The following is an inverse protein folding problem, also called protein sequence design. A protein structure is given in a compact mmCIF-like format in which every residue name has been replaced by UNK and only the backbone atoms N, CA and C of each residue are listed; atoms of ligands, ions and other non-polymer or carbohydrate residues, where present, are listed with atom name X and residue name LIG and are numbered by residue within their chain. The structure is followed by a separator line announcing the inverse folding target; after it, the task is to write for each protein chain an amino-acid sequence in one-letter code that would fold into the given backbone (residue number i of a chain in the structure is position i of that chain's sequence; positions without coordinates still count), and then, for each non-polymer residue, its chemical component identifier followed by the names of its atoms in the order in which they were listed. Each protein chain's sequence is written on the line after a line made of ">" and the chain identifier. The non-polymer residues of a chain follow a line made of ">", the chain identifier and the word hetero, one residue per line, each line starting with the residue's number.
data_IF_837994645731
#
_entry.id   IF_837994645731
#
_cell.length_a   1.000
_cell.length_b   1.000
_cell.length_c   1.000
_cell.angle_alpha   90.00
_cell.angle_beta   90.00
_cell.angle_gamma   90.00
#
_symmetry.space_group_name_H-M   'P 1'
#
loop_
_entity.id
_entity.type
_entity.pdbx_description
1 polymer ?
#
# COMPACT_ATOMS: atom_id res chain seq x y z
N UNK A 1 20.45 -10.39 -51.28
CA UNK A 1 19.53 -9.43 -50.50
C UNK A 1 20.06 -10.40 -49.06
N UNK A 2 20.57 -9.90 -48.07
CA UNK A 2 20.84 -10.63 -47.03
C UNK A 2 19.71 -10.97 -45.93
N UNK A 3 19.03 -12.03 -45.49
CA UNK A 3 18.05 -11.56 -44.43
C UNK A 3 18.15 -11.33 -42.93
N UNK A 4 17.49 -10.60 -42.93
CA UNK A 4 17.54 -9.81 -41.56
C UNK A 4 16.91 -11.33 -40.33
N UNK A 5 17.57 -11.99 -40.01
CA UNK A 5 17.34 -12.71 -38.93
C UNK A 5 16.44 -12.07 -37.86
N UNK A 6 15.22 -12.26 -37.69
CA UNK A 6 14.54 -11.43 -36.77
C UNK A 6 15.14 -12.40 -35.15
N UNK A 7 15.77 -11.17 -34.57
CA UNK A 7 16.24 -11.40 -33.54
C UNK A 7 15.04 -11.61 -32.18
N UNK A 8 14.52 -12.70 -32.14
CA UNK A 8 13.76 -13.01 -31.06
C UNK A 8 14.19 -12.66 -29.65
N UNK A 9 13.43 -11.69 -28.98
CA UNK A 9 14.01 -10.92 -27.93
C UNK A 9 13.61 -12.31 -26.87
N UNK A 10 14.19 -13.31 -26.42
CA UNK A 10 13.71 -13.98 -25.48
C UNK A 10 13.48 -13.10 -24.07
N UNK A 11 12.65 -12.74 -23.38
CA UNK A 11 12.06 -12.13 -22.41
C UNK A 11 13.38 -13.20 -21.08
N UNK A 12 13.85 -12.57 -21.10
CA UNK A 12 14.71 -13.27 -19.51
C UNK A 12 14.22 -12.59 -18.60
N UNK A 13 13.45 -13.08 -17.95
CA UNK A 13 12.95 -12.82 -16.46
C UNK A 13 14.07 -12.53 -15.62
N UNK A 14 14.23 -11.91 -14.80
CA UNK A 14 15.24 -11.41 -13.84
C UNK A 14 14.77 -11.59 -12.37
N UNK A 15 14.53 -12.56 -12.26
CA UNK A 15 13.91 -13.46 -10.76
C UNK A 15 14.39 -12.72 -9.32
N UNK A 16 15.52 -12.90 -9.36
CA UNK A 16 16.67 -11.93 -8.09
C UNK A 16 15.97 -10.51 -8.03
N UNK A 17 15.96 -10.21 -9.04
CA UNK A 17 15.16 -8.13 -9.18
C UNK A 17 13.64 -8.71 -8.77
N UNK A 18 12.94 -9.14 -9.77
CA UNK A 18 11.45 -8.91 -9.25
C UNK A 18 11.21 -9.44 -8.05
N UNK A 19 11.63 -10.65 -7.58
CA UNK A 19 11.14 -11.61 -6.01
C UNK A 19 11.43 -10.65 -5.18
N UNK A 20 12.23 -9.28 -4.96
CA UNK A 20 12.14 -8.65 -4.14
C UNK A 20 11.22 -7.60 -4.12
N UNK A 21 10.91 -6.97 -5.24
CA UNK A 21 9.76 -6.07 -5.40
C UNK A 21 8.62 -6.70 -5.27
N UNK A 22 8.30 -8.29 -5.45
CA UNK A 22 7.24 -9.21 -4.88
C UNK A 22 7.06 -9.11 -3.50
N UNK A 23 8.08 -9.47 -3.02
CA UNK A 23 8.40 -9.44 -1.59
C UNK A 23 8.01 -8.39 -0.72
N UNK A 24 8.37 -7.49 -1.32
CA UNK A 24 8.45 -6.21 -0.43
C UNK A 24 6.90 -5.70 -0.72
N UNK A 25 5.97 -5.77 -1.67
CA UNK A 25 4.89 -6.39 -1.92
C UNK A 25 4.02 -7.20 -0.91
N UNK A 26 4.33 -7.97 -0.66
CA UNK A 26 3.65 -9.32 0.50
C UNK A 26 3.77 -8.67 1.85
N UNK A 27 4.86 -7.68 2.09
CA UNK A 27 5.11 -7.48 3.15
C UNK A 27 4.21 -6.12 3.53
N UNK A 28 4.01 -5.43 2.65
CA UNK A 28 2.93 -4.36 2.47
C UNK A 28 1.73 -5.06 2.99
N UNK A 29 1.45 -6.38 2.39
CA UNK A 29 0.07 -6.26 1.73
C UNK A 29 -0.13 -6.97 2.96
N UNK A 30 0.39 -7.80 4.27
CA UNK A 30 0.37 -8.70 4.92
C UNK A 30 0.49 -7.60 6.52
N UNK A 31 1.20 -6.63 6.47
CA UNK A 31 1.76 -6.35 7.50
C UNK A 31 1.34 -4.83 7.67
N UNK A 32 1.12 -4.37 6.38
CA UNK A 32 0.71 -2.92 6.77
C UNK A 32 -0.72 -2.92 7.15
N UNK A 33 -1.90 -3.58 6.14
CA UNK A 33 -3.24 -4.22 6.97
C UNK A 33 -3.27 -4.72 8.14
N UNK A 34 -2.48 -6.01 8.32
CA UNK A 34 -2.23 -6.34 9.77
C UNK A 34 -2.34 -4.99 10.51
N UNK A 35 -1.29 -4.36 10.32
CA UNK A 35 -1.73 -3.49 11.78
C UNK A 35 -2.41 -2.74 12.01
N UNK A 36 -3.64 -2.16 10.54
CA UNK A 36 -4.80 -1.29 10.51
C UNK A 36 -5.76 -2.34 11.25
N UNK A 37 -5.86 -3.52 10.79
CA UNK A 37 -7.05 -4.57 11.34
C UNK A 37 -6.53 -4.45 12.98
N UNK A 38 -5.56 -5.30 13.06
CA UNK A 38 -4.92 -5.07 14.44
C UNK A 38 -5.42 -4.31 15.24
N UNK A 39 -4.99 -3.01 15.08
CA UNK A 39 -6.03 -1.63 15.94
C UNK A 39 -7.22 -1.65 15.98
N UNK A 40 -7.97 -1.92 14.72
CA UNK A 40 -9.26 -2.09 14.82
C UNK A 40 -9.79 -2.75 16.03
N UNK A 41 -9.22 -4.16 15.96
CA UNK A 41 -9.60 -4.99 16.61
C UNK A 41 -9.10 -4.66 18.37
N UNK A 42 -8.56 -3.88 18.42
CA UNK A 42 -8.15 -3.20 20.02
C UNK A 42 -8.37 -2.43 20.57
N UNK A 43 -8.89 -1.31 19.57
CA UNK A 43 -9.39 0.33 19.78
C UNK A 43 -10.93 0.23 20.10
N UNK A 44 -11.46 -0.44 19.67
CA UNK A 44 -13.25 -0.77 18.99
C UNK A 44 -13.51 -2.18 19.61
N UNK A 45 -12.56 -2.62 20.85
CA UNK A 45 -12.81 -4.17 21.26
C UNK A 45 -14.07 -4.51 22.02
N UNK A 46 -15.15 -4.25 22.23
CA UNK A 46 -16.12 -4.55 22.85
C UNK A 46 -17.24 -5.11 21.82
N UNK A 47 -16.95 -5.06 20.50
CA UNK A 47 -18.41 -4.76 19.50
C UNK A 47 -17.93 -5.03 17.72
N UNK A 48 -16.73 -6.10 18.13
CA UNK A 48 -16.25 -6.69 16.70
C UNK A 48 -16.79 -7.15 15.77
N UNK A 49 -18.17 -7.46 15.77
CA UNK A 49 -19.44 -7.47 15.32
C UNK A 49 -20.82 -6.94 15.73
N UNK A 50 -20.77 -5.78 16.60
CA UNK A 50 -21.92 -5.70 16.78
C UNK A 50 -22.86 -5.05 15.28
N UNK A 51 -23.17 -5.71 14.84
CA UNK A 51 -24.39 -6.19 13.67
C UNK A 51 -25.53 -5.81 14.11
N UNK A 52 -25.22 -4.15 14.65
CA UNK A 52 -26.66 -3.57 15.11
C UNK A 52 -27.89 -3.77 14.23
N UNK A 53 -29.17 -4.94 14.66
CA UNK A 53 -30.10 -5.08 14.68
C UNK A 53 -30.94 -3.47 14.25
N UNK A 54 -30.58 -3.16 13.13
CA UNK A 54 -31.32 -1.85 12.40
C UNK A 54 -33.50 -1.83 13.22
N UNK A 55 -33.29 -1.46 14.45
CA UNK A 55 -35.24 -1.69 14.75
C UNK A 55 -35.79 -1.24 13.70
N UNK A 56 -36.70 -2.15 13.36
CA UNK A 56 -37.84 -1.87 12.03
C UNK A 56 -37.55 -1.95 10.66
N UNK A 57 -36.35 -2.92 10.41
CA UNK A 57 -35.47 -3.57 8.92
C UNK A 57 -36.49 -4.96 9.24
N UNK A 58 -36.91 -5.40 8.43
CA UNK A 58 -37.23 -6.21 7.51
C UNK A 58 -36.78 -6.78 5.85
N UNK A 59 -36.16 -8.03 5.94
CA UNK A 59 -35.04 -8.50 6.66
C UNK A 59 -34.27 -7.87 7.76
N UNK A 60 -34.03 -8.36 9.12
CA UNK A 60 -33.17 -7.74 9.48
C UNK A 60 -31.56 -7.56 8.54
N UNK A 61 -31.18 -5.95 8.32
CA UNK A 61 -30.62 -5.51 7.97
C UNK A 61 -29.27 -5.38 8.63
N UNK A 62 -27.99 -6.15 8.96
CA UNK A 62 -26.70 -6.15 9.78
C UNK A 62 -26.12 -4.15 9.58
N UNK A 63 -26.26 -4.01 10.00
CA UNK A 63 -25.56 -2.35 9.68
C UNK A 63 -24.05 -2.69 10.19
N UNK A 64 -23.17 -2.63 9.04
CA UNK A 64 -21.97 -2.41 9.58
C UNK A 64 -21.28 -0.96 9.89
N UNK A 65 -20.30 -0.29 10.83
CA UNK A 65 -20.50 0.66 10.66
C UNK A 65 -19.30 1.14 9.83
N UNK A 66 -20.23 2.56 9.49
CA UNK A 66 -19.59 3.53 8.41
C UNK A 66 -17.96 3.83 8.25
N UNK A 67 -17.61 3.82 10.04
CA UNK A 67 -16.29 3.84 10.01
C UNK A 67 -15.56 2.64 9.39
N UNK A 68 -15.08 1.52 9.90
CA UNK A 68 -14.94 0.21 8.99
C UNK A 68 -14.58 0.46 8.04
N UNK A 69 -16.04 1.01 6.85
CA UNK A 69 -15.64 0.80 5.53
C UNK A 69 -14.95 1.83 5.34
N UNK A 70 -14.88 3.30 5.83
CA UNK A 70 -14.07 4.17 5.54
C UNK A 70 -12.12 3.68 5.51
N UNK A 71 -12.43 2.91 6.87
CA UNK A 71 -10.82 2.50 7.43
C UNK A 71 -9.85 2.17 6.68
N UNK A 72 -10.09 1.34 5.45
CA UNK A 72 -9.61 0.80 4.88
C UNK A 72 -9.38 0.86 3.60
N UNK A 73 -9.90 2.92 3.06
CA UNK A 73 -9.46 4.00 2.35
C UNK A 73 -8.59 4.98 3.09
N UNK A 74 -8.73 5.43 3.96
CA UNK A 74 -8.24 6.30 5.01
C UNK A 74 -7.47 6.00 6.27
N UNK A 75 -6.21 4.98 5.33
CA UNK A 75 -5.30 4.91 6.72
C UNK A 75 -4.71 5.38 7.16
N UNK A 76 -4.34 6.65 6.59
CA UNK A 76 -3.68 7.58 7.68
C UNK A 76 -4.13 8.56 9.17
N UNK A 77 -5.56 8.15 9.08
CA UNK A 77 -5.85 8.15 10.43
C UNK A 77 -5.79 7.61 11.62
N UNK A 78 -5.30 6.14 11.23
CA UNK A 78 -4.73 5.36 11.92
C UNK A 78 -3.55 5.43 12.25
N UNK A 79 -2.72 6.21 11.15
CA UNK A 79 -1.49 6.42 11.74
C UNK A 79 -0.60 6.58 12.83
N UNK A 80 -1.31 7.56 13.28
CA UNK A 80 -1.36 7.97 14.73
C UNK A 80 -1.58 7.13 15.86
N UNK A 81 -2.81 6.81 16.01
CA UNK A 81 -2.90 5.59 17.08
C UNK A 81 -1.88 4.36 16.37
N UNK A 82 -1.59 3.76 15.78
CA UNK A 82 -0.64 3.16 15.22
C UNK A 82 0.58 3.53 15.58
N UNK A 83 1.44 4.11 15.89
CA UNK A 83 2.68 4.74 16.51
C UNK A 83 3.58 5.27 15.44
N UNK A 84 2.75 5.58 14.27
CA UNK A 84 3.25 5.84 12.88
C UNK A 84 3.70 4.45 12.36
N UNK A 85 3.75 3.18 12.57
CA UNK A 85 3.85 2.33 12.14
C UNK A 85 3.86 1.83 11.28
N UNK A 86 2.51 1.67 10.33
CA UNK A 86 2.33 1.65 8.98
C UNK A 86 3.46 2.57 8.35
N UNK A 87 3.24 4.00 8.34
CA UNK A 87 4.18 4.88 7.88
C UNK A 87 5.58 4.61 8.07
N UNK A 88 5.77 4.06 8.75
CA UNK A 88 7.22 4.02 9.26
C UNK A 88 7.74 2.66 8.43
N UNK A 89 6.56 1.39 8.39
CA UNK A 89 6.98 0.41 7.47
C UNK A 89 6.96 0.69 6.05
N UNK A 90 6.25 1.66 5.32
CA UNK A 90 5.86 2.22 4.09
C UNK A 90 7.40 2.76 3.76
N UNK A 91 7.59 4.14 4.87
CA UNK A 91 9.25 4.38 4.60
C UNK A 91 10.19 3.47 4.40
N UNK A 92 10.60 3.06 5.07
CA UNK A 92 11.95 1.33 5.15
C UNK A 92 11.51 0.98 3.93
N UNK A 93 10.30 0.38 3.38
CA UNK A 93 10.02 -0.39 2.35
C UNK A 93 10.72 0.12 0.97
N UNK A 94 9.93 1.40 0.93
CA UNK A 94 10.15 2.71 -0.35
C UNK A 94 11.85 2.62 -0.68
N UNK A 95 13.00 3.25 1.06
CA UNK A 95 13.65 2.98 1.22
C UNK A 95 14.50 2.09 1.12
N UNK A 96 14.10 0.32 1.41
CA UNK A 96 15.24 -0.36 0.85
C UNK A 96 15.05 -1.02 -0.46
N UNK A 97 13.59 -0.75 -1.53
CA UNK A 97 13.84 -1.18 -2.86
C UNK A 97 14.72 -0.02 -3.38
N UNK A 98 14.75 0.96 -3.34
CA UNK A 98 15.52 2.03 -3.62
C UNK A 98 16.85 1.92 -3.46
N UNK A 99 17.19 1.61 -2.16
CA UNK A 99 18.59 1.20 -2.04
C UNK A 99 19.43 0.16 -2.55
N UNK A 100 18.71 -1.26 -2.59
CA UNK A 100 19.27 -2.37 -3.24
C UNK A 100 18.98 -2.05 -4.84
N UNK A 101 17.80 -1.62 -5.30
CA UNK A 101 17.94 -1.82 -6.48
C UNK A 101 19.44 -0.98 -7.38
N UNK A 102 19.90 -1.18 -8.34
CA UNK A 102 21.06 -0.86 -8.86
C UNK A 102 21.41 0.89 -9.73
N UNK A 103 20.23 0.96 -10.08
CA UNK A 103 19.86 2.43 -10.45
C UNK A 103 18.60 2.54 -9.42
N UNK A 104 18.62 3.64 -9.38
CA UNK A 104 18.14 4.26 -7.94
C UNK A 104 17.05 4.45 -8.75
N UNK A 105 16.99 5.24 -10.02
CA UNK A 105 15.40 6.28 -10.39
C UNK A 105 14.25 4.84 -10.95
N UNK A 106 14.94 3.26 -10.54
CA UNK A 106 14.21 2.44 -11.08
C UNK A 106 13.58 1.95 -9.48
N UNK A 107 14.02 1.99 -8.56
CA UNK A 107 12.95 1.89 -7.35
C UNK A 107 12.52 2.98 -7.13
N UNK A 108 12.24 4.46 -7.21
CA UNK A 108 11.81 5.42 -7.07
C UNK A 108 10.47 5.04 -7.48
N UNK A 109 10.54 4.58 -8.71
CA UNK A 109 9.53 4.17 -10.31
C UNK A 109 8.61 2.71 -9.63
N UNK A 110 9.44 1.96 -8.68
CA UNK A 110 9.06 0.48 -7.79
C UNK A 110 7.89 1.24 -6.96
N UNK A 111 8.80 2.23 -5.97
CA UNK A 111 8.41 2.53 -5.07
C UNK A 111 7.08 3.66 -4.88
N UNK A 112 6.65 4.45 -6.35
CA UNK A 112 5.49 4.81 -6.53
C UNK A 112 4.59 4.30 -6.93
N UNK A 113 4.79 2.82 -7.89
CA UNK A 113 3.85 1.65 -8.02
C UNK A 113 3.31 0.95 -6.69
N UNK A 114 3.69 1.51 -5.07
CA UNK A 114 2.90 1.29 -4.13
C UNK A 114 1.65 1.66 -3.96
N UNK A 115 1.66 2.53 -4.21
CA UNK A 115 0.31 3.93 -3.84
C UNK A 115 -0.46 2.94 -4.43
N UNK A 116 -0.82 3.11 -5.85
CA UNK A 116 -1.93 2.18 -6.44
C UNK A 116 -2.09 0.78 -6.29
N UNK A 117 -1.33 -0.04 -5.98
CA UNK A 117 -0.70 -1.09 -5.41
C UNK A 117 -2.17 -1.55 -4.07
N UNK A 118 -1.82 -0.51 -3.04
CA UNK A 118 -2.44 -0.61 -2.07
C UNK A 118 -3.67 -0.17 -2.42
N UNK A 119 -4.39 0.98 -2.66
CA UNK A 119 -5.46 1.29 -3.34
C UNK A 119 -6.16 0.45 -4.17
N UNK A 120 -5.46 -0.46 -4.66
CA UNK A 120 -5.94 -1.84 -5.48
C UNK A 120 -6.33 -2.79 -4.39
N UNK A 121 -5.09 -3.05 -3.02
CA UNK A 121 -5.51 -3.97 -2.34
C UNK A 121 -6.79 -3.46 -1.40
N UNK A 122 -6.89 -2.23 -1.04
CA UNK A 122 -8.46 -1.44 -0.06
C UNK A 122 -9.36 -1.83 -1.01
N UNK A 123 -9.40 -1.88 -2.15
CA UNK A 123 -10.90 -2.39 -3.11
C UNK A 123 -11.08 -3.55 -3.09
N UNK A 124 -9.82 -4.60 -2.76
CA UNK A 124 -9.89 -5.61 -3.07
C UNK A 124 -10.49 -6.23 -1.70
N UNK A 125 -9.66 -5.91 -0.63
CA UNK A 125 -10.52 -6.26 1.14
C UNK A 125 -11.83 -5.31 0.88
N UNK A 126 -12.24 -4.66 0.72
CA UNK A 126 -13.46 -3.92 0.45
C UNK A 126 -14.32 -5.22 -0.23
N UNK A 127 -14.21 -5.15 -1.71
CA UNK A 127 -15.10 -6.34 -2.18
C UNK A 127 -14.90 -7.67 -1.57
N UNK A 128 -14.06 -8.40 -0.69
CA UNK A 128 -14.04 -9.59 0.15
C UNK A 128 -15.32 -9.21 0.91
N UNK A 129 -14.59 -8.28 1.85
CA UNK A 129 -15.72 -8.47 3.25
C UNK A 129 -17.08 -7.37 2.88
N UNK A 130 -17.26 -6.93 2.20
CA UNK A 130 -18.72 -6.44 1.86
C UNK A 130 -19.09 -6.12 0.49
N UNK A 131 -18.85 -7.03 -0.50
CA UNK A 131 -19.58 -7.67 -1.65
C UNK A 131 -18.95 -6.09 -2.65
N UNK A 132 -19.77 -6.89 -3.24
CA UNK A 132 -19.35 -5.53 -5.28
C UNK A 132 -20.00 -4.05 -4.74
N UNK A 133 -19.41 -3.26 -4.49
CA UNK A 133 -20.08 -1.73 -4.36
C UNK A 133 -19.20 -1.06 -5.25
N UNK A 134 -19.96 0.33 -5.70
CA UNK A 134 -19.01 1.88 -6.30
C UNK A 134 -18.98 2.45 -5.07
N UNK A 135 -19.40 2.01 -3.56
CA UNK A 135 -18.90 3.09 -2.56
C UNK A 135 -17.43 3.45 -2.52
N UNK A 136 -16.68 2.12 -2.40
CA UNK A 136 -15.13 2.06 -2.47
C UNK A 136 -14.30 3.30 -3.41
N UNK A 137 -15.27 3.51 -4.62
CA UNK A 137 -14.78 4.82 -5.70
C UNK A 137 -14.82 5.84 -5.37
N UNK A 138 -15.92 5.84 -5.23
CA UNK A 138 -16.80 7.15 -3.99
C UNK A 138 -16.06 7.82 -2.73
N UNK A 139 -15.80 6.63 -2.19
CA UNK A 139 -14.39 7.01 -0.89
C UNK A 139 -13.35 7.29 -1.29
N UNK A 140 -12.85 6.69 -2.26
CA UNK A 140 -11.02 7.20 -2.67
C UNK A 140 -11.20 8.31 -3.64
N UNK A 141 -12.00 8.22 -4.14
CA UNK A 141 -11.73 9.10 -5.33
C UNK A 141 -12.84 10.69 -5.51
N UNK A 142 -14.10 10.59 -4.68
CA UNK A 142 -15.14 11.28 -4.75
C UNK A 142 -15.28 12.52 -3.27
N UNK A 143 -13.82 11.76 -2.25
CA UNK A 143 -13.60 12.84 -1.33
C UNK A 143 -13.02 13.24 -0.84
N UNK A 144 -12.63 14.64 -0.18
CA UNK A 144 -11.39 15.58 0.54
C UNK A 144 -10.07 14.41 1.29
N UNK A 145 -10.94 13.62 2.03
CA UNK A 145 -10.03 12.91 2.49
C UNK A 145 -9.40 11.08 1.56
N UNK A 146 -9.88 11.27 0.98
CA UNK A 146 -9.46 10.34 -0.18
C UNK A 146 -7.83 10.59 -0.59
N UNK A 147 -8.54 12.51 -0.85
CA UNK A 147 -7.20 12.62 -1.98
C UNK A 147 -6.06 13.26 -0.84
N UNK A 148 -6.33 13.51 0.54
CA UNK A 148 -5.42 13.50 1.47
C UNK A 148 -4.68 12.40 1.58
N UNK A 149 -5.26 11.36 1.83
CA UNK A 149 -4.79 10.26 1.99
C UNK A 149 -3.58 9.49 0.68
N UNK A 150 -4.50 9.80 -0.25
CA UNK A 150 -2.94 9.60 -1.82
C UNK A 150 -1.80 10.78 -1.30
N UNK A 151 -1.91 12.29 -1.23
CA UNK A 151 -1.07 12.81 -0.91
C UNK A 151 0.23 12.14 0.18
N UNK A 152 -0.79 11.86 1.60
CA UNK A 152 0.03 11.10 2.48
C UNK A 152 1.34 9.89 2.15
N UNK A 153 0.11 8.73 1.18
CA UNK A 153 0.91 7.63 0.76
C UNK A 153 1.93 8.25 -0.01
N UNK A 154 1.79 8.77 -1.49
CA UNK A 154 2.83 9.47 -2.36
C UNK A 154 4.07 9.75 -1.60
N UNK A 155 3.83 11.10 -0.43
CA UNK A 155 4.82 11.78 0.15
C UNK A 155 5.80 11.08 0.89
N UNK A 156 4.93 9.69 1.27
CA UNK A 156 5.51 9.00 2.42
C UNK A 156 7.12 8.38 1.39
N UNK A 157 6.47 7.58 0.03
CA UNK A 157 6.92 6.98 -0.63
C UNK A 157 8.29 7.27 -1.57
N UNK A 158 7.78 8.75 -1.53
CA UNK A 158 8.37 9.34 -2.22
C UNK A 158 9.75 9.88 -1.46
N UNK A 159 9.58 10.14 -0.27
CA UNK A 159 10.46 10.55 1.04
C UNK A 159 11.57 9.50 1.20
N UNK A 160 11.08 8.14 1.78
CA UNK A 160 11.61 7.14 1.46
C UNK A 160 12.18 6.63 0.48
N UNK A 161 12.13 6.74 -0.49
CA UNK A 161 12.90 6.22 -1.93
C UNK A 161 14.07 7.32 -2.22
N UNK A 162 13.78 8.64 -1.90
CA UNK A 162 14.58 9.65 -1.63
C UNK A 162 16.02 9.51 -0.81
N UNK A 163 15.01 9.47 0.47
CA UNK A 163 16.20 9.01 1.57
C UNK A 163 17.16 7.71 0.98
N UNK A 164 16.62 6.61 0.39
CA UNK A 164 17.18 5.43 0.31
C UNK A 164 18.07 5.96 -1.05
N UNK A 165 18.12 6.62 -1.65
CA UNK A 165 18.81 7.35 -2.99
C UNK A 165 19.86 8.03 -2.31
N UNK A 166 20.16 8.66 -1.77
CA UNK A 166 20.78 9.69 -1.00
C UNK A 166 21.84 8.89 0.15
N UNK A 167 21.38 8.00 0.59
CA UNK A 167 21.90 6.91 1.70
C UNK A 167 23.15 5.96 0.65
N UNK A 168 22.23 5.57 -0.20
CA UNK A 168 23.11 4.72 -1.38
C UNK A 168 24.63 5.77 -1.99
N UNK A 169 23.96 6.87 -2.33
CA UNK A 169 25.35 7.78 -2.88
C UNK A 169 26.38 8.00 -1.91
N UNK A 170 26.10 8.42 -1.17
CA UNK A 170 26.54 8.62 0.07
C UNK A 170 27.85 7.61 0.87
N UNK A 171 27.13 5.99 1.10
CA UNK A 171 28.25 5.29 0.92
C UNK A 171 28.88 4.90 0.09
N UNK A 172 28.49 5.15 -1.66
CA UNK A 172 29.11 5.18 -2.51
C UNK A 172 30.28 5.75 -2.31
N UNK A 173 30.23 7.11 -1.75
CA UNK A 173 31.24 8.10 -2.10
C UNK A 173 32.52 7.72 -1.36
N UNK A 174 31.86 7.29 -0.10
CA UNK A 174 33.22 6.98 1.09
C UNK A 174 33.71 5.51 0.69
N UNK A 175 33.23 4.69 0.00
CA UNK A 175 34.21 4.00 -0.60
C UNK A 175 34.84 4.12 -1.45
N UNK A 176 34.60 5.07 -2.21
CA UNK A 176 35.71 5.36 -3.29
C UNK A 176 36.86 6.34 -2.85
N UNK A 177 37.15 6.20 -1.47
CA UNK A 177 38.46 7.08 -0.80
C UNK A 177 38.75 5.73 -0.70
#
# INVERSE_FOLDING_TARGET
>A
MPNKEEDKGYWKINWGRQGRVTFAYLIVFLVYYGIIVNLFMFDEGNDWFSFEIVPGSRPPVTAIPETVKSMIFWTYEFFLPSFMLPCLLLFFICFWLTYKEDIAHYGIRASLWLVPFIIFEGLFFYLIMFGFSLEPFVLQFASIKGYINLFILFGINICGALSGMYFKNYIKNLRKI
#
